data_IF_012604156257
#
_entry.id   IF_012604156257
#
_cell.length_a   1.000
_cell.length_b   1.000
_cell.length_c   1.000
_cell.angle_alpha   90.00
_cell.angle_beta   90.00
_cell.angle_gamma   90.00
#
_symmetry.space_group_name_H-M   'P 1'
#
loop_
_entity.id
_entity.type
_entity.pdbx_description
1 polymer ?
#
# COMPACT_ATOMS: atom_id res chain seq x y z
N UNK A 1 -52.14 2.35 -30.54
CA UNK A 1 -52.16 1.67 -29.11
C UNK A 1 -50.67 1.90 -28.65
N UNK A 2 -50.20 2.60 -28.20
CA UNK A 2 -48.67 3.09 -27.63
C UNK A 2 -48.33 1.75 -26.42
N UNK A 3 -47.74 1.29 -26.97
CA UNK A 3 -46.47 0.92 -25.94
C UNK A 3 -45.20 1.62 -25.34
N UNK A 4 -44.93 2.09 -24.24
CA UNK A 4 -43.80 3.15 -23.44
C UNK A 4 -43.30 2.03 -22.99
N UNK A 5 -41.77 1.15 -23.73
CA UNK A 5 -41.07 0.84 -23.37
C UNK A 5 -40.35 1.73 -22.01
N UNK A 6 -40.35 0.88 -20.67
CA UNK A 6 -40.06 1.36 -19.88
C UNK A 6 -38.49 0.57 -19.56
N UNK A 7 -37.30 1.35 -19.71
CA UNK A 7 -35.60 0.76 -19.76
C UNK A 7 -35.36 1.24 -18.53
N UNK A 8 -35.61 0.54 -17.75
CA UNK A 8 -34.89 0.93 -16.33
C UNK A 8 -33.53 0.52 -16.22
N UNK A 9 -32.75 1.65 -16.37
CA UNK A 9 -31.22 2.01 -16.07
C UNK A 9 -30.87 1.52 -14.72
N UNK A 10 -30.81 0.03 -14.42
CA UNK A 10 -30.20 0.06 -12.71
C UNK A 10 -28.97 0.50 -12.90
N UNK A 11 -27.82 1.59 -12.50
CA UNK A 11 -27.13 1.78 -11.89
C UNK A 11 -26.07 0.93 -11.07
N UNK A 12 -25.41 -0.35 -10.96
CA UNK A 12 -25.18 -0.70 -10.05
C UNK A 12 -23.73 0.12 -9.62
N UNK A 13 -24.21 0.52 -8.89
CA UNK A 13 -22.88 1.39 -7.94
C UNK A 13 -21.85 -0.02 -7.60
N UNK A 14 -21.18 -0.77 -8.41
CA UNK A 14 -19.74 -1.30 -7.62
C UNK A 14 -19.32 -0.48 -6.72
N UNK A 15 -19.55 -0.38 -5.45
CA UNK A 15 -18.66 0.03 -4.55
C UNK A 15 -17.44 -0.09 -4.82
N UNK A 16 -15.99 1.09 -5.00
CA UNK A 16 -14.49 0.49 -5.12
C UNK A 16 -14.36 -0.86 -3.29
N UNK A 17 -14.23 -1.72 -3.31
CA UNK A 17 -13.91 -2.68 -2.50
C UNK A 17 -12.37 -2.12 -1.59
N UNK A 18 -12.46 -0.75 -1.09
CA UNK A 18 -11.38 -0.67 0.24
C UNK A 18 -11.38 -1.38 1.09
N UNK A 19 -9.95 -2.00 1.19
CA UNK A 19 -9.37 -2.68 2.21
C UNK A 19 -8.76 -1.92 3.36
N UNK A 20 -8.70 -2.33 4.18
CA UNK A 20 -7.37 -1.89 5.45
C UNK A 20 -7.21 -3.38 5.70
N UNK A 21 -5.81 -2.79 6.28
CA UNK A 21 -4.37 -3.63 6.10
C UNK A 21 -3.38 -2.91 6.96
N UNK A 22 -2.05 -4.17 6.78
CA UNK A 22 -1.01 -3.88 7.40
C UNK A 22 0.06 -4.10 6.20
N UNK A 23 1.15 -3.04 6.57
CA UNK A 23 2.05 -3.17 5.16
C UNK A 23 3.29 -3.39 6.14
N UNK A 24 4.43 -4.69 5.44
CA UNK A 24 5.04 -5.79 5.47
C UNK A 24 6.32 -5.69 4.84
N UNK A 25 7.39 -5.77 5.66
CA UNK A 25 9.23 -6.10 4.91
C UNK A 25 9.19 -7.78 4.54
N UNK A 26 9.73 -7.96 3.33
CA UNK A 26 9.89 -9.10 3.18
C UNK A 26 11.70 -8.74 2.17
N UNK A 27 12.60 -9.58 2.42
CA UNK A 27 13.93 -9.79 1.08
C UNK A 27 13.12 -9.57 0.13
N UNK A 28 14.33 -9.62 -0.85
CA UNK A 28 13.89 -9.59 -2.30
C UNK A 28 13.97 -11.38 -3.10
N UNK A 29 14.89 -11.65 -1.50
CA UNK A 29 14.61 -13.50 -2.22
C UNK A 29 13.57 -14.44 -1.51
N UNK A 30 12.14 -13.51 -0.90
CA UNK A 30 10.94 -14.21 -0.07
C UNK A 30 11.25 -14.37 1.11
N UNK A 31 12.73 -14.33 1.58
CA UNK A 31 12.81 -14.51 3.67
C UNK A 31 11.99 -13.17 3.98
N UNK A 32 10.68 -13.45 5.07
CA UNK A 32 10.45 -12.23 5.55
C UNK A 32 11.52 -11.85 6.77
N UNK A 33 11.57 -10.30 6.81
CA UNK A 33 12.13 -9.21 7.56
C UNK A 33 11.56 -9.56 8.90
N UNK A 34 12.14 -10.13 10.01
CA UNK A 34 10.77 -9.92 11.04
C UNK A 34 10.94 -8.00 11.66
N UNK A 35 9.26 -7.82 10.64
CA UNK A 35 9.18 -5.95 11.40
C UNK A 35 8.13 -5.84 10.36
N UNK A 36 7.05 -4.99 10.87
CA UNK A 36 6.62 -4.53 9.96
C UNK A 36 6.35 -2.61 10.00
N UNK A 37 6.05 -2.17 9.11
CA UNK A 37 6.23 -0.70 8.65
C UNK A 37 5.25 0.05 9.43
N UNK A 38 5.97 1.01 10.35
CA UNK A 38 5.43 2.13 11.39
C UNK A 38 5.47 3.75 10.88
N UNK A 39 4.58 4.20 10.79
CA UNK A 39 4.79 5.77 10.65
C UNK A 39 4.93 6.14 11.67
N UNK A 40 6.42 7.12 12.22
CA UNK A 40 6.76 7.70 13.17
C UNK A 40 7.50 9.21 12.20
N UNK A 41 6.78 10.29 12.69
CA UNK A 41 6.89 11.55 12.52
C UNK A 41 6.39 12.11 10.87
N UNK A 42 5.46 11.47 10.48
CA UNK A 42 5.27 11.05 9.15
C UNK A 42 6.21 10.92 8.19
N UNK A 43 7.23 9.78 8.79
CA UNK A 43 8.12 8.93 8.16
C UNK A 43 7.97 7.06 8.02
N UNK A 44 7.88 7.02 7.26
CA UNK A 44 7.47 5.44 7.07
C UNK A 44 8.90 4.66 7.67
N UNK A 45 8.75 3.78 8.79
CA UNK A 45 10.46 3.12 9.24
C UNK A 45 9.97 1.52 9.32
N UNK A 46 10.30 0.45 9.41
CA UNK A 46 10.61 -0.57 9.84
C UNK A 46 10.21 -0.49 11.84
N UNK A 47 9.50 -1.42 12.11
CA UNK A 47 9.42 -1.67 13.41
C UNK A 47 8.71 -2.88 14.01
N UNK A 48 8.85 -3.34 15.19
CA UNK A 48 8.36 -4.63 15.67
C UNK A 48 6.61 -4.43 15.66
N UNK A 49 5.82 -3.28 15.49
CA UNK A 49 4.34 -3.04 15.55
C UNK A 49 4.02 -2.06 14.50
N UNK A 50 3.03 -2.68 13.41
CA UNK A 50 2.74 -2.41 12.35
C UNK A 50 1.68 -0.70 12.73
N UNK A 51 1.89 -0.37 11.43
CA UNK A 51 1.10 1.23 11.38
C UNK A 51 -0.68 0.20 10.15
N UNK A 52 -1.75 0.52 10.32
CA UNK A 52 -2.52 0.27 9.92
C UNK A 52 -3.06 1.22 8.49
N UNK A 53 -3.24 0.93 7.64
CA UNK A 53 -3.58 1.19 6.25
C UNK A 53 -4.37 1.10 5.27
N UNK A 54 -5.77 2.14 4.44
CA UNK A 54 -6.20 1.57 3.57
C UNK A 54 -5.61 1.34 2.80
N UNK A 55 -5.77 0.99 1.61
CA UNK A 55 -5.93 0.45 -0.21
C UNK A 55 -7.24 1.15 -0.65
N UNK A 56 -6.90 1.78 -1.79
CA UNK A 56 -8.12 2.22 -2.91
C UNK A 56 -7.87 1.84 -3.97
N UNK A 57 -8.53 0.64 -4.82
CA UNK A 57 -8.24 0.07 -5.99
C UNK A 57 -7.48 0.78 -6.95
N UNK A 58 -7.89 2.51 -7.21
CA UNK A 58 -7.12 3.44 -7.42
C UNK A 58 -5.51 3.78 -7.84
N UNK A 59 -4.75 3.07 -6.76
CA UNK A 59 -3.69 3.06 -5.72
C UNK A 59 -3.27 3.52 -4.76
N UNK A 60 -4.10 4.56 -4.23
CA UNK A 60 -3.92 5.19 -3.21
C UNK A 60 -3.92 3.78 -1.49
N UNK A 61 -2.55 4.47 -1.56
CA UNK A 61 -2.40 4.14 0.37
C UNK A 61 -2.11 4.79 1.42
N UNK A 62 -3.09 5.04 2.24
CA UNK A 62 -3.53 5.88 3.26
C UNK A 62 -3.56 5.41 4.98
N UNK A 63 -2.86 5.76 5.47
CA UNK A 63 -2.67 5.73 7.03
C UNK A 63 -4.48 5.63 7.70
N UNK A 64 -4.26 4.73 8.52
CA UNK A 64 -5.97 4.44 9.06
C UNK A 64 -6.56 5.67 10.10
N UNK A 65 -5.30 6.26 10.67
CA UNK A 65 -5.21 6.90 11.82
C UNK A 65 -5.24 8.28 11.38
N UNK A 66 -4.18 8.31 10.45
CA UNK A 66 -4.30 10.01 9.93
C UNK A 66 -4.63 10.75 8.55
N UNK A 67 -5.59 9.39 8.19
CA UNK A 67 -5.97 9.76 6.50
C UNK A 67 -4.55 10.59 5.57
N UNK A 68 -3.58 9.92 6.00
CA UNK A 68 -2.53 11.34 5.24
C UNK A 68 -1.96 9.76 4.31
N UNK A 69 -1.75 10.36 3.13
CA UNK A 69 -1.46 9.34 1.98
C UNK A 69 -0.23 9.13 2.10
N UNK A 70 0.67 7.56 1.67
CA UNK A 70 2.22 7.28 1.54
C UNK A 70 1.90 7.91 0.14
N UNK A 71 3.51 8.52 0.06
CA UNK A 71 4.06 9.22 -0.63
C UNK A 71 5.77 9.22 -1.05
N UNK A 72 6.47 9.18 -2.12
CA UNK A 72 7.92 9.06 -2.04
C UNK A 72 8.37 10.90 -2.01
N UNK A 73 9.27 11.60 -1.31
CA UNK A 73 9.37 12.95 -1.16
C UNK A 73 10.67 12.64 -2.26
N UNK A 74 11.09 14.14 -2.42
CA UNK A 74 12.51 14.53 -3.03
C UNK A 74 13.60 13.75 -2.97
N UNK A 75 14.04 13.40 -1.79
CA UNK A 75 15.14 12.32 -1.59
C UNK A 75 14.90 11.00 -1.53
N UNK A 76 13.80 10.75 -2.13
CA UNK A 76 13.29 8.99 -2.52
C UNK A 76 13.08 8.42 -1.22
N UNK A 77 12.42 9.33 0.15
CA UNK A 77 12.19 8.30 1.36
C UNK A 77 10.95 8.49 1.07
N UNK A 78 10.10 7.16 1.80
CA UNK A 78 8.98 6.71 1.93
C UNK A 78 8.16 7.83 3.07
N UNK A 79 6.71 8.55 2.75
CA UNK A 79 7.08 9.40 3.59
C UNK A 79 5.05 9.82 3.61
N UNK A 80 4.60 10.19 4.74
CA UNK A 80 3.55 10.57 4.88
C UNK A 80 3.06 11.56 4.16
N UNK A 81 2.26 12.89 3.31
CA UNK A 81 1.48 13.82 2.82
C UNK A 81 -0.02 14.16 3.08
N UNK A 82 -0.45 15.02 3.05
CA UNK A 82 -1.72 15.65 2.82
C UNK A 82 -2.23 15.48 1.57
N UNK A 83 -1.67 15.00 0.37
CA UNK A 83 -1.65 15.28 -0.69
C UNK A 83 -1.04 13.79 -1.33
N UNK A 84 -2.72 13.00 -1.55
CA UNK A 84 -2.18 11.89 -2.61
C UNK A 84 -1.27 12.43 -3.48
N UNK A 85 -0.31 11.25 -3.85
CA UNK A 85 0.67 11.25 -5.17
C UNK A 85 0.67 9.79 -5.28
N UNK A 86 0.37 9.99 -6.60
CA UNK A 86 0.31 8.74 -7.81
C UNK A 86 1.56 8.19 -7.77
N UNK A 87 1.71 6.86 -7.91
CA UNK A 87 2.96 5.83 -8.24
C UNK A 87 2.51 4.66 -7.21
N UNK A 88 2.17 4.75 -5.98
CA UNK A 88 1.87 3.39 -5.71
C UNK A 88 0.77 2.76 -5.65
N UNK A 89 1.17 1.26 -5.70
CA UNK A 89 0.09 0.34 -6.59
C UNK A 89 0.28 -0.89 -5.46
N UNK A 90 -0.91 -1.42 -5.12
CA UNK A 90 -1.22 -3.02 -4.41
C UNK A 90 -1.15 -3.68 -5.86
N UNK A 91 -0.67 -5.19 -6.34
CA UNK A 91 -0.70 -6.10 -7.15
C UNK A 91 -2.07 -6.98 -6.66
N UNK A 92 -2.74 -7.61 -7.13
CA UNK A 92 -3.70 -8.36 -7.48
C UNK A 92 -2.81 -9.89 -7.52
N UNK A 93 -2.44 -10.36 -6.45
CA UNK A 93 -1.60 -11.65 -6.54
C UNK A 93 -3.07 -12.42 -6.40
N UNK A 94 -3.40 -12.91 -7.28
CA UNK A 94 -4.36 -14.07 -7.26
C UNK A 94 -3.80 -15.45 -6.39
N UNK A 95 -2.79 -15.75 -6.39
CA UNK A 95 -2.34 -17.09 -5.65
C UNK A 95 -2.24 -16.92 -3.93
N UNK A 96 -2.39 -15.39 -3.28
CA UNK A 96 -2.12 -15.04 -2.25
C UNK A 96 -2.95 -15.00 -1.25
N UNK A 97 -3.50 -15.68 -0.18
CA UNK A 97 -4.91 -15.65 0.20
C UNK A 97 -4.69 -13.93 1.19
N UNK A 98 -4.59 -12.83 0.71
CA UNK A 98 -4.72 -11.73 1.56
C UNK A 98 -3.43 -11.01 1.48
N UNK A 99 -2.22 -11.30 0.73
CA UNK A 99 -1.12 -11.29 0.69
C UNK A 99 -0.70 -10.28 -0.85
N UNK A 100 -0.47 -8.80 -0.51
CA UNK A 100 -0.17 -8.49 -2.13
C UNK A 100 0.74 -7.54 -2.27
N UNK A 101 1.46 -7.38 -3.32
CA UNK A 101 3.15 -7.14 -3.42
C UNK A 101 2.36 -5.08 -3.46
N UNK A 102 3.45 -4.72 -2.78
CA UNK A 102 3.29 -3.08 -2.72
C UNK A 102 4.73 -3.00 -4.28
N UNK A 103 3.52 -1.61 -5.12
CA UNK A 103 4.92 -0.97 -6.25
C UNK A 103 4.74 0.09 -6.02
N UNK A 104 5.76 1.01 -6.49
CA UNK A 104 6.14 2.75 -6.94
C UNK A 104 6.96 2.62 -7.90
N UNK A 105 5.63 3.23 -8.94
CA UNK A 105 5.85 3.41 -10.59
C UNK A 105 6.34 2.02 -11.08
N UNK A 106 5.74 1.02 -10.78
CA UNK A 106 5.95 -0.44 -11.61
C UNK A 106 7.55 -1.13 -10.73
N UNK A 107 7.96 -0.36 -9.99
CA UNK A 107 9.08 -1.05 -9.30
C UNK A 107 8.57 -1.65 -8.04
N UNK A 108 8.99 -2.83 -7.85
CA UNK A 108 8.82 -3.26 -6.47
C UNK A 108 9.72 -3.72 -5.47
N UNK A 109 10.76 -2.79 -6.11
CA UNK A 109 12.52 -3.12 -4.84
C UNK A 109 12.50 -1.65 -4.28
N UNK A 110 11.81 -1.87 -2.73
CA UNK A 110 12.15 -0.61 -2.01
C UNK A 110 13.68 -0.84 -1.29
N UNK A 111 14.44 0.06 -0.78
CA UNK A 111 15.70 -0.09 0.05
C UNK A 111 15.20 0.29 1.27
N UNK A 112 15.42 -0.88 2.73
CA UNK A 112 15.47 -0.74 3.94
C UNK A 112 16.91 0.23 4.15
N UNK A 113 17.12 1.14 4.91
CA UNK A 113 17.90 2.25 5.45
C UNK A 113 18.74 2.04 6.81
N UNK A 114 20.11 2.28 6.44
CA UNK A 114 20.67 1.88 8.11
C UNK A 114 20.15 2.72 9.32
N UNK A 115 19.03 3.37 9.13
CA UNK A 115 18.23 4.77 9.51
C UNK A 115 16.98 3.71 10.25
N UNK A 116 16.41 2.38 9.37
CA UNK A 116 15.54 1.64 9.98
C UNK A 116 14.26 2.94 8.69
N UNK A 117 14.67 3.89 7.70
CA UNK A 117 13.82 4.40 7.06
C UNK A 117 13.45 3.45 5.65
N UNK A 118 12.42 3.65 5.10
CA UNK A 118 12.20 3.41 3.62
C UNK A 118 12.27 3.84 2.76
N UNK A 119 13.18 3.45 1.58
CA UNK A 119 13.44 4.40 0.76
C UNK A 119 13.13 3.76 -1.15
N UNK A 120 13.26 4.66 -2.01
CA UNK A 120 12.91 3.67 -3.66
C UNK A 120 13.96 4.23 -4.24
N UNK A 121 15.11 4.92 -3.41
CA UNK A 121 16.70 4.81 -3.76
C UNK A 121 17.53 4.39 -2.82
N UNK A 122 19.14 3.95 -3.38
CA UNK A 122 19.62 3.68 -2.24
C UNK A 122 20.11 4.64 -1.68
N UNK A 123 20.81 4.04 -0.11
CA UNK A 123 20.94 4.90 0.60
C UNK A 123 21.97 4.25 1.26
N UNK A 124 22.64 4.68 2.61
CA UNK A 124 23.83 3.88 3.18
C UNK A 124 23.33 2.95 3.83
N UNK A 125 24.11 2.03 3.60
CA UNK A 125 23.68 0.79 4.41
C UNK A 125 22.38 -0.24 4.17
N UNK A 126 21.90 0.35 2.59
CA UNK A 126 20.39 -0.20 1.83
C UNK A 126 20.67 -1.68 1.70
N UNK A 127 19.92 -2.47 2.17
CA UNK A 127 19.30 -3.90 2.08
C UNK A 127 17.94 -3.80 0.88
N UNK A 128 17.94 -4.54 -0.15
CA UNK A 128 17.10 -4.49 -1.17
C UNK A 128 15.99 -5.12 -0.50
N UNK A 129 14.70 -4.77 -0.03
CA UNK A 129 13.50 -5.31 0.62
C UNK A 129 12.41 -5.10 -0.74
N UNK A 130 11.27 -5.90 -0.55
CA UNK A 130 9.74 -5.81 -0.94
C UNK A 130 9.13 -5.05 0.40
N UNK A 131 8.27 -4.55 -0.23
CA UNK A 131 6.96 -4.08 0.52
C UNK A 131 5.42 -5.23 0.25
N UNK A 132 5.11 -5.70 1.82
CA UNK A 132 3.50 -6.47 1.48
C UNK A 132 2.49 -6.06 1.95
N UNK A 133 1.63 -5.78 1.50
CA UNK A 133 0.21 -5.42 1.89
C UNK A 133 -0.80 -6.65 2.66
N UNK A 134 -0.59 -7.14 3.98
CA UNK A 134 -1.92 -8.49 4.10
C UNK A 134 -2.78 -7.46 4.66
N UNK A 135 -3.99 -7.94 4.07
CA UNK A 135 -5.31 -7.90 3.89
C UNK A 135 -6.18 -8.15 5.66
N UNK A 136 -6.75 -7.45 6.25
CA UNK A 136 -7.36 -7.67 7.12
C UNK A 136 -8.35 -8.32 6.53
N UNK A 137 -8.80 -9.53 6.62
CA UNK A 137 -10.14 -10.22 6.49
C UNK A 137 -11.11 -9.83 6.68
N UNK A 138 -12.04 -9.00 5.90
CA UNK A 138 -13.00 -9.01 6.68
C UNK A 138 -13.73 -10.70 6.36
N UNK A 139 -14.00 -10.73 8.00
CA UNK A 139 -15.20 -11.65 8.04
C UNK A 139 -16.38 -11.53 7.31
N UNK A 140 -16.53 -11.88 5.62
CA UNK A 140 -17.50 -11.79 5.01
C UNK A 140 -18.62 -12.94 5.43
#
# INVERSE_FOLDING_TARGET
>A
MNAILFLFLALVSARPDTGYGMLHVARVDGEQIEGHLRIKNDMVTLHNKGSIFNYDPAGAITSFMSGMFLSVNELGQVILTDHGKEGFAVSEDRNSQGIRLVSFNGNKVFHLCGDESIGTSSCDGAVDISILYEDFAEYR
#
